data_IF_295136631340
#
_entry.id   IF_295136631340
#
_cell.length_a   1.000
_cell.length_b   1.000
_cell.length_c   1.000
_cell.angle_alpha   90.00
_cell.angle_beta   90.00
_cell.angle_gamma   90.00
#
_symmetry.space_group_name_H-M   'P 1'
#
loop_
_entity.id
_entity.type
_entity.pdbx_description
1 polymer ?
#
# COMPACT_ATOMS: atom_id res chain seq x y z
N UNK A 1 2.16 -75.25 -16.01
CA UNK A 1 1.01 -73.66 -16.13
C UNK A 1 1.51 -73.23 -14.69
N UNK A 2 2.47 -72.51 -14.85
CA UNK A 2 3.13 -72.14 -13.82
C UNK A 2 2.46 -70.20 -13.95
N UNK A 3 1.68 -70.16 -12.75
CA UNK A 3 1.35 -69.03 -12.27
C UNK A 3 2.62 -67.80 -11.97
N UNK A 4 2.59 -66.96 -12.95
CA UNK A 4 3.78 -65.49 -12.25
C UNK A 4 2.71 -65.01 -11.51
N UNK A 5 2.73 -64.46 -10.19
CA UNK A 5 2.89 -63.65 -8.95
C UNK A 5 3.43 -62.43 -9.55
N UNK A 6 3.15 -61.24 -9.74
CA UNK A 6 3.13 -60.17 -10.24
C UNK A 6 3.57 -59.51 -9.37
N UNK A 7 4.81 -59.27 -8.66
CA UNK A 7 4.63 -58.05 -7.19
C UNK A 7 4.71 -56.77 -8.23
N UNK A 8 3.96 -56.00 -7.22
CA UNK A 8 3.75 -54.97 -7.49
C UNK A 8 4.67 -54.55 -6.41
N UNK A 9 5.99 -53.93 -7.25
CA UNK A 9 6.87 -52.93 -6.30
C UNK A 9 6.48 -52.08 -5.72
N UNK A 10 5.86 -51.28 -4.77
CA UNK A 10 5.66 -50.46 -4.03
C UNK A 10 6.54 -48.92 -3.97
N UNK A 11 7.30 -48.65 -4.46
CA UNK A 11 8.40 -48.05 -5.32
C UNK A 11 8.00 -46.59 -4.84
N UNK A 12 6.59 -46.53 -4.22
CA UNK A 12 6.21 -45.59 -3.30
C UNK A 12 6.55 -45.11 -1.85
N UNK A 13 6.12 -46.28 -0.90
CA UNK A 13 6.60 -46.42 0.29
C UNK A 13 8.36 -46.80 0.15
N UNK A 14 8.94 -47.13 -0.27
CA UNK A 14 10.48 -47.22 0.27
C UNK A 14 10.59 -46.28 -0.65
N UNK A 15 10.46 -44.86 -1.03
CA UNK A 15 10.87 -43.77 -1.70
C UNK A 15 10.80 -42.45 -0.54
N UNK A 16 9.21 -42.99 -0.02
CA UNK A 16 9.37 -42.23 1.23
C UNK A 16 9.97 -42.90 2.93
N UNK A 17 10.24 -44.18 2.69
CA UNK A 17 11.13 -43.94 3.69
C UNK A 17 12.37 -43.87 3.59
N UNK A 18 13.18 -43.97 2.08
CA UNK A 18 14.73 -43.30 1.91
C UNK A 18 14.74 -41.89 2.27
N UNK A 19 13.38 -40.96 2.10
CA UNK A 19 13.91 -40.20 2.34
C UNK A 19 13.60 -39.45 3.85
N UNK A 20 12.89 -40.48 4.86
CA UNK A 20 12.58 -40.21 6.14
C UNK A 20 13.98 -40.37 6.77
N UNK A 21 14.67 -41.53 6.03
CA UNK A 21 15.86 -42.06 6.92
C UNK A 21 16.98 -40.95 6.36
N UNK A 22 17.27 -40.11 5.29
CA UNK A 22 18.24 -39.14 4.85
C UNK A 22 17.97 -38.14 6.26
N UNK A 23 16.76 -37.96 6.01
CA UNK A 23 16.13 -36.40 7.11
C UNK A 23 16.41 -36.57 8.38
N UNK A 24 16.45 -38.21 8.95
CA UNK A 24 16.70 -38.65 10.01
C UNK A 24 18.33 -38.13 10.98
N UNK A 25 18.92 -39.11 9.40
CA UNK A 25 20.71 -38.42 9.41
C UNK A 25 21.07 -37.35 9.50
N UNK A 26 20.26 -36.39 8.49
CA UNK A 26 20.65 -34.97 8.25
C UNK A 26 20.69 -34.49 9.95
N UNK A 27 19.86 -34.39 10.44
CA UNK A 27 19.28 -34.23 11.72
C UNK A 27 20.58 -34.41 13.17
N UNK A 28 20.42 -35.81 12.58
CA UNK A 28 21.82 -35.97 14.41
C UNK A 28 22.53 -35.24 13.55
N UNK A 29 23.17 -35.62 12.41
CA UNK A 29 24.34 -34.89 11.90
C UNK A 29 24.61 -33.72 12.05
N UNK A 30 23.08 -32.96 12.07
CA UNK A 30 23.76 -31.36 12.58
C UNK A 30 22.89 -30.95 13.42
N UNK A 31 22.70 -31.77 14.73
CA UNK A 31 21.59 -31.57 16.00
C UNK A 31 22.35 -30.07 16.51
N UNK A 32 23.71 -29.98 16.83
CA UNK A 32 24.31 -28.78 17.69
C UNK A 32 23.68 -27.36 16.62
N UNK A 33 24.21 -27.47 15.03
CA UNK A 33 23.57 -26.56 14.65
C UNK A 33 22.40 -25.94 14.15
N UNK A 34 21.00 -27.20 14.35
CA UNK A 34 19.78 -27.05 14.35
C UNK A 34 19.72 -26.52 15.49
N UNK A 35 19.81 -26.53 16.65
CA UNK A 35 19.39 -26.52 18.20
C UNK A 35 19.57 -24.91 18.21
N UNK A 36 21.00 -24.37 17.97
CA UNK A 36 21.24 -22.74 18.12
C UNK A 36 20.42 -22.14 16.99
N UNK A 37 20.28 -22.98 15.96
CA UNK A 37 19.29 -21.62 14.95
C UNK A 37 17.54 -22.05 15.73
N UNK A 38 17.24 -22.94 15.97
CA UNK A 38 16.24 -22.81 16.70
C UNK A 38 15.75 -21.86 17.64
N UNK A 39 16.98 -21.91 18.70
CA UNK A 39 17.60 -21.03 19.71
C UNK A 39 17.16 -19.59 18.91
N UNK A 40 18.32 -19.36 18.13
CA UNK A 40 18.49 -17.96 17.72
C UNK A 40 16.91 -17.27 17.00
N UNK A 41 16.48 -18.59 16.58
CA UNK A 41 15.10 -17.76 16.24
C UNK A 41 14.02 -17.34 17.37
N UNK A 42 13.81 -17.90 18.20
CA UNK A 42 13.17 -18.17 18.98
C UNK A 42 13.35 -16.60 20.02
N UNK A 43 14.67 -16.43 20.25
CA UNK A 43 15.56 -15.31 20.97
C UNK A 43 14.61 -13.81 19.59
N UNK A 44 15.03 -13.92 18.62
CA UNK A 44 14.81 -12.87 17.69
C UNK A 44 12.83 -12.97 17.77
N UNK A 45 12.13 -13.73 17.66
CA UNK A 45 10.57 -13.90 17.75
C UNK A 45 10.41 -12.88 19.22
N UNK A 46 11.04 -13.78 20.36
CA UNK A 46 10.78 -13.42 21.43
C UNK A 46 10.88 -11.82 21.84
N UNK A 47 12.22 -11.53 21.08
CA UNK A 47 12.60 -9.84 21.60
C UNK A 47 11.63 -8.87 20.62
N UNK A 48 11.32 -9.40 19.34
CA UNK A 48 10.06 -8.57 18.49
C UNK A 48 9.31 -8.85 18.69
N UNK A 49 8.25 -9.84 19.55
CA UNK A 49 6.82 -9.83 20.55
C UNK A 49 6.90 -8.94 21.41
N UNK A 50 8.16 -9.06 22.26
CA UNK A 50 8.45 -8.20 23.55
C UNK A 50 8.66 -6.75 23.43
N UNK A 51 9.50 -6.22 21.99
CA UNK A 51 9.22 -4.95 21.85
C UNK A 51 8.03 -4.18 21.38
N UNK A 52 7.56 -5.29 20.53
CA UNK A 52 5.46 -5.02 20.03
C UNK A 52 4.95 -4.72 20.73
N UNK A 53 5.03 -5.31 22.59
CA UNK A 53 3.92 -5.43 23.62
C UNK A 53 3.99 -4.51 24.37
N UNK A 54 5.22 -4.44 24.80
CA UNK A 54 5.98 -3.65 25.93
C UNK A 54 6.43 -2.29 25.06
N UNK A 55 6.48 -1.99 24.08
CA UNK A 55 6.94 -0.50 24.19
C UNK A 55 6.09 0.04 23.26
N UNK A 56 5.96 -0.73 21.60
CA UNK A 56 4.91 -0.25 20.50
C UNK A 56 3.49 0.08 20.48
N UNK A 57 2.66 -1.17 21.72
CA UNK A 57 1.62 -1.15 22.25
C UNK A 57 1.13 0.02 23.18
N UNK A 58 1.51 0.36 23.92
CA UNK A 58 1.10 1.36 25.15
C UNK A 58 1.88 3.14 24.71
N UNK A 59 2.69 3.56 23.44
CA UNK A 59 3.15 4.16 22.62
C UNK A 59 1.77 4.46 21.00
N UNK A 60 1.41 3.39 20.85
CA UNK A 60 0.13 3.47 20.02
C UNK A 60 -1.15 3.95 20.71
N UNK A 61 -1.24 3.31 22.10
CA UNK A 61 -2.64 3.56 22.86
C UNK A 61 -2.72 5.71 23.10
N UNK A 62 -1.42 5.93 23.41
CA UNK A 62 -1.13 6.93 23.89
C UNK A 62 -1.70 8.30 22.38
N UNK A 63 -0.36 7.40 21.40
CA UNK A 63 -0.92 8.47 20.16
C UNK A 63 -2.40 8.38 19.24
N UNK A 64 -3.05 7.40 19.61
CA UNK A 64 -4.36 7.45 19.67
C UNK A 64 -5.20 8.47 20.45
N UNK A 65 -4.89 8.99 21.62
CA UNK A 65 -5.70 9.72 22.82
C UNK A 65 -4.52 11.40 22.20
N UNK A 66 -3.51 11.60 21.89
CA UNK A 66 -3.04 12.62 21.00
C UNK A 66 -3.58 12.90 19.78
N UNK A 67 -3.96 12.26 18.78
CA UNK A 67 -4.47 12.78 16.92
C UNK A 67 -5.58 13.22 17.49
N UNK A 68 -6.08 12.96 18.63
CA UNK A 68 -7.98 13.09 18.41
C UNK A 68 -7.70 14.72 17.94
N UNK A 69 -7.55 15.81 18.56
CA UNK A 69 -6.79 17.23 18.34
C UNK A 69 -6.99 17.57 17.28
N UNK A 70 -6.12 16.93 16.37
CA UNK A 70 -5.35 16.69 15.28
C UNK A 70 -6.46 16.56 14.29
N UNK A 71 -7.28 15.95 14.73
CA UNK A 71 -8.57 15.62 13.57
C UNK A 71 -9.50 16.21 13.34
N UNK A 72 -9.38 16.75 14.82
CA UNK A 72 -10.83 17.87 14.97
C UNK A 72 -10.40 19.27 14.28
N UNK A 73 -9.42 19.55 14.00
CA UNK A 73 -8.87 20.52 13.49
C UNK A 73 -8.68 20.54 11.71
N UNK A 74 -9.00 19.05 11.18
CA UNK A 74 -8.53 18.84 10.47
C UNK A 74 -9.96 18.42 9.22
N UNK A 75 -11.24 17.79 10.67
CA UNK A 75 -12.21 17.71 10.20
C UNK A 75 -13.50 19.51 9.30
N UNK A 76 -12.52 20.14 10.37
CA UNK A 76 -13.01 21.93 9.95
C UNK A 76 -11.78 22.28 8.90
N UNK A 77 -10.90 21.93 8.43
CA UNK A 77 -10.31 22.47 7.51
C UNK A 77 -9.36 23.49 7.76
N UNK A 78 -8.85 23.33 9.08
CA UNK A 78 -8.03 24.26 9.91
C UNK A 78 -7.07 23.24 9.93
N UNK A 79 -6.08 23.22 8.40
CA UNK A 79 -5.00 22.54 8.36
C UNK A 79 -3.96 23.01 9.05
N UNK A 80 -3.28 24.04 9.36
CA UNK A 80 -2.67 24.76 9.66
C UNK A 80 -2.52 24.42 10.95
N UNK A 81 -3.35 24.32 12.26
CA UNK A 81 -3.77 23.93 13.05
C UNK A 81 -3.77 22.36 13.34
N UNK A 82 -3.94 22.17 12.24
CA UNK A 82 -4.13 20.56 12.41
C UNK A 82 -2.89 20.09 12.05
N UNK A 83 -1.74 20.82 11.51
CA UNK A 83 -0.62 20.36 11.20
C UNK A 83 0.61 20.77 12.33
N UNK A 84 0.40 21.68 13.24
CA UNK A 84 1.50 22.01 14.30
C UNK A 84 0.93 21.81 15.49
N UNK A 85 -0.84 21.83 15.79
CA UNK A 85 -1.39 21.49 17.06
C UNK A 85 -1.33 23.30 17.45
N UNK A 86 -2.22 23.63 18.76
CA UNK A 86 -2.77 25.24 19.39
C UNK A 86 -2.05 25.84 20.41
N UNK A 87 -0.93 24.70 20.55
CA UNK A 87 0.49 24.98 22.01
C UNK A 87 -0.05 24.45 23.07
N UNK A 88 -1.67 23.64 23.10
CA UNK A 88 -2.04 22.61 24.20
C UNK A 88 -2.55 21.29 23.90
N UNK A 89 -2.53 20.94 22.34
CA UNK A 89 -2.96 20.04 21.68
C UNK A 89 -1.48 20.00 20.47
N UNK A 90 -1.24 18.39 20.43
CA UNK A 90 -0.21 18.23 19.29
C UNK A 90 -0.78 17.98 17.90
N UNK A 91 0.02 18.41 16.70
CA UNK A 91 -0.29 18.42 15.81
C UNK A 91 0.01 17.45 14.57
N UNK A 92 -0.16 17.21 13.72
CA UNK A 92 0.28 15.63 12.67
C UNK A 92 1.75 15.98 12.65
N UNK A 93 2.18 16.85 12.70
CA UNK A 93 4.03 16.74 12.67
C UNK A 93 4.91 16.36 14.20
N UNK A 94 4.07 16.84 15.42
CA UNK A 94 4.10 16.70 16.74
C UNK A 94 3.98 15.02 16.91
N UNK A 95 2.84 14.26 16.40
CA UNK A 95 2.12 12.69 16.47
C UNK A 95 3.55 11.93 15.53
N UNK A 96 3.93 12.68 14.41
CA UNK A 96 4.99 11.88 13.43
C UNK A 96 5.66 11.52 13.73
N UNK A 97 6.22 13.32 14.86
CA UNK A 97 7.78 12.92 15.43
C UNK A 97 7.94 11.68 16.41
N UNK A 98 7.13 12.12 17.61
CA UNK A 98 7.07 11.17 18.60
C UNK A 98 6.57 10.20 18.41
N UNK A 99 5.40 9.54 18.04
CA UNK A 99 4.56 8.38 17.71
C UNK A 99 4.97 7.30 16.30
N UNK A 100 6.11 7.77 15.50
CA UNK A 100 6.80 7.35 14.06
C UNK A 100 6.47 5.41 14.02
N UNK A 101 6.49 5.36 15.08
CA UNK A 101 6.83 3.86 14.56
C UNK A 101 5.37 2.79 14.59
N UNK A 102 4.04 4.04 15.28
CA UNK A 102 3.06 3.00 15.52
C UNK A 102 2.07 3.14 14.59
N UNK A 103 0.99 2.67 14.52
CA UNK A 103 -0.01 2.94 13.33
C UNK A 103 -0.46 4.10 13.31
N UNK A 104 -1.07 5.03 14.42
CA UNK A 104 -1.33 6.13 14.34
C UNK A 104 -0.30 7.50 14.02
N UNK A 105 0.81 6.98 14.38
CA UNK A 105 1.92 7.69 13.59
C UNK A 105 2.32 7.68 12.01
N UNK A 106 2.26 6.69 11.45
CA UNK A 106 2.00 5.95 10.29
C UNK A 106 0.39 6.73 9.64
N UNK A 107 -0.50 6.95 10.41
CA UNK A 107 -1.95 7.77 9.53
C UNK A 107 -1.86 9.13 9.82
N UNK A 108 -0.74 9.75 10.81
CA UNK A 108 -0.68 11.25 10.77
C UNK A 108 0.04 11.53 9.58
N UNK A 109 0.65 10.67 8.81
CA UNK A 109 1.46 11.24 7.50
C UNK A 109 0.61 11.02 6.55
N UNK A 110 -0.70 10.44 6.60
CA UNK A 110 -1.52 10.89 5.23
C UNK A 110 -2.33 12.17 5.99
N UNK A 111 -2.73 11.96 7.14
CA UNK A 111 -3.26 13.41 7.29
C UNK A 111 -2.58 14.85 7.29
N UNK A 112 -0.99 14.78 7.53
CA UNK A 112 -0.19 15.44 7.56
C UNK A 112 -0.24 15.84 5.67
N UNK A 113 0.20 14.93 5.15
CA UNK A 113 0.61 15.09 3.61
C UNK A 113 -1.00 15.84 2.84
N UNK A 114 -1.95 15.23 3.19
CA UNK A 114 -3.77 15.93 2.59
C UNK A 114 -3.37 17.71 3.08
N UNK A 115 -3.01 17.47 4.24
CA UNK A 115 -3.25 19.32 5.32
C UNK A 115 -1.87 20.10 4.08
N UNK A 116 -0.90 19.69 3.85
CA UNK A 116 0.11 20.36 3.12
C UNK A 116 -0.61 20.92 1.60
N UNK A 117 -1.20 19.71 1.38
CA UNK A 117 -1.80 19.74 0.00
C UNK A 117 -2.83 20.63 -0.24
N UNK A 118 -3.76 20.71 0.78
CA UNK A 118 -4.90 21.89 1.10
C UNK A 118 -4.31 23.46 1.01
N UNK A 119 -3.24 23.59 2.15
CA UNK A 119 -1.96 24.87 2.26
C UNK A 119 -1.56 24.76 0.65
N UNK A 120 -1.51 24.11 -0.31
CA UNK A 120 -0.67 24.36 -1.45
C UNK A 120 1.08 23.94 -1.35
N UNK A 121 0.95 23.97 -0.30
CA UNK A 121 3.03 23.21 0.02
C UNK A 121 2.92 21.38 -0.40
N UNK A 122 3.37 21.74 -2.00
CA UNK A 122 2.86 20.54 -2.40
C UNK A 122 3.78 19.42 -2.17
N UNK A 123 5.29 19.78 -2.58
CA UNK A 123 6.54 19.29 -2.19
C UNK A 123 6.05 18.27 -0.47
N UNK A 124 5.62 18.95 0.10
CA UNK A 124 5.52 18.74 2.04
C UNK A 124 4.51 17.61 1.70
N UNK A 125 3.75 18.21 0.99
CA UNK A 125 2.56 17.19 0.49
C UNK A 125 3.08 15.53 0.35
N UNK A 126 3.42 15.82 -1.20
CA UNK A 126 4.34 14.69 -1.43
C UNK A 126 5.11 13.52 -0.82
N UNK A 127 6.42 14.39 0.12
CA UNK A 127 6.78 14.10 0.94
C UNK A 127 6.30 12.97 2.35
N UNK A 128 5.85 13.63 2.57
CA UNK A 128 4.26 12.70 3.58
C UNK A 128 3.23 11.49 3.26
N UNK A 129 3.14 11.69 2.03
CA UNK A 129 2.04 11.08 1.82
C UNK A 129 3.19 9.79 1.26
N UNK A 130 4.80 9.82 0.33
CA UNK A 130 5.02 9.00 -0.04
C UNK A 130 5.94 8.01 1.47
N UNK A 131 5.97 8.18 2.80
CA UNK A 131 6.19 7.88 3.82
C UNK A 131 5.00 7.22 4.60
N UNK A 132 4.10 7.70 3.99
CA UNK A 132 3.03 6.94 4.75
C UNK A 132 3.00 5.33 4.14
N UNK A 133 2.16 4.44 4.83
CA UNK A 133 2.17 2.64 4.44
C UNK A 133 1.04 2.28 4.65
N UNK A 134 0.13 2.52 3.31
CA UNK A 134 -1.65 1.72 3.43
C UNK A 134 -1.58 0.56 3.72
N UNK A 135 -2.41 0.18 4.67
CA UNK A 135 -3.06 -1.02 4.45
C UNK A 135 -4.44 -1.40 3.94
N UNK A 136 -4.53 -0.11 4.09
CA UNK A 136 -5.90 -0.50 3.04
C UNK A 136 -6.54 0.21 2.03
N UNK A 137 -6.85 -0.82 0.83
CA UNK A 137 -6.53 -0.71 -0.54
C UNK A 137 -7.29 0.97 -1.37
N UNK A 138 -8.36 1.32 -0.20
CA UNK A 138 -8.97 2.39 -0.50
C UNK A 138 -8.08 3.84 -0.22
N UNK A 139 -7.83 3.43 1.05
CA UNK A 139 -7.13 4.86 1.89
C UNK A 139 -5.15 4.64 0.86
N UNK A 140 -5.01 3.61 0.29
CA UNK A 140 -3.79 3.53 -0.45
C UNK A 140 -4.35 4.43 -1.91
N UNK A 141 -5.41 3.82 -2.34
CA UNK A 141 -5.62 4.32 -3.70
C UNK A 141 -5.61 6.32 -3.36
N UNK A 142 -6.41 6.38 -2.79
CA UNK A 142 -6.51 7.83 -2.56
C UNK A 142 -5.35 8.72 -2.01
N UNK A 143 -4.36 7.93 -1.29
CA UNK A 143 -3.29 8.90 -1.20
C UNK A 143 -1.84 8.77 -1.90
N UNK A 144 -1.81 7.75 -3.33
CA UNK A 144 -1.45 7.78 -4.13
C UNK A 144 -1.89 8.86 -5.71
N UNK A 145 -3.10 8.96 -5.22
CA UNK A 145 -3.96 10.21 -6.06
C UNK A 145 -3.76 11.14 -5.56
N UNK A 146 -3.83 11.30 -4.03
CA UNK A 146 -3.29 13.24 -3.98
C UNK A 146 -1.94 13.52 -4.25
N UNK A 147 -0.92 12.51 -4.55
CA UNK A 147 0.13 12.66 -4.76
C UNK A 147 0.35 12.76 -5.92
N UNK A 148 -0.20 12.43 -6.91
CA UNK A 148 -0.45 12.72 -8.62
C UNK A 148 -1.40 14.12 -8.66
N UNK A 149 -1.77 14.47 -7.91
CA UNK A 149 -2.59 15.38 -7.92
C UNK A 149 -1.60 16.67 -7.41
N UNK A 150 -0.73 16.61 -6.37
CA UNK A 150 0.56 17.65 -6.03
C UNK A 150 0.82 17.76 -7.37
N UNK A 151 1.57 16.59 -7.95
CA UNK A 151 2.43 16.41 -9.50
C UNK A 151 1.65 17.41 -10.50
N UNK A 152 0.63 17.13 -10.56
CA UNK A 152 -0.35 18.33 -11.31
C UNK A 152 -0.33 19.74 -11.22
N UNK A 153 -0.79 20.27 -10.44
CA UNK A 153 -0.29 21.53 -9.52
C UNK A 153 1.10 21.58 -9.60
N UNK A 154 2.05 20.70 -9.28
CA UNK A 154 3.47 21.62 -9.72
C UNK A 154 3.83 21.23 -11.44
N UNK A 155 3.19 21.10 -11.84
CA UNK A 155 3.44 20.51 -13.82
C UNK A 155 3.93 20.21 -13.80
N UNK A 156 4.29 18.55 -13.27
CA UNK A 156 5.29 17.57 -13.05
C UNK A 156 4.18 16.75 -13.75
N UNK A 157 3.43 16.45 -15.05
CA UNK A 157 2.51 15.76 -15.69
C UNK A 157 2.76 14.38 -15.75
N UNK A 158 3.77 13.76 -16.51
CA UNK A 158 4.18 12.62 -16.55
C UNK A 158 4.35 11.92 -15.24
N UNK A 159 5.33 12.64 -14.33
CA UNK A 159 4.66 11.87 -12.50
C UNK A 159 3.79 12.11 -12.15
N UNK A 160 2.64 12.46 -12.97
CA UNK A 160 1.35 13.15 -12.00
C UNK A 160 0.19 11.37 -12.72
N UNK A 161 0.69 11.33 -14.18
CA UNK A 161 0.13 10.23 -14.95
C UNK A 161 0.36 8.69 -14.15
N UNK A 162 1.56 8.58 -13.71
CA UNK A 162 2.51 7.63 -13.50
C UNK A 162 1.29 7.37 -12.18
N UNK A 163 0.91 8.32 -11.14
CA UNK A 163 0.65 8.01 -10.03
C UNK A 163 -0.48 7.62 -10.09
N UNK A 164 -1.60 8.48 -10.81
CA UNK A 164 -2.43 7.92 -11.34
C UNK A 164 -2.76 6.70 -11.25
N UNK A 165 -1.75 6.21 -12.28
CA UNK A 165 -2.13 4.52 -12.92
C UNK A 165 -1.94 3.56 -11.63
N UNK A 166 -0.58 4.03 -11.01
CA UNK A 166 -0.34 3.29 -9.18
C UNK A 166 -1.38 3.15 -8.42
N UNK A 167 -2.16 4.73 -8.84
CA UNK A 167 -3.48 4.38 -7.37
C UNK A 167 -4.28 3.45 -7.78
N UNK A 168 -5.23 3.41 -9.40
CA UNK A 168 -5.83 2.93 -10.10
C UNK A 168 -5.43 1.34 -9.59
N UNK A 169 -4.33 1.05 -9.75
CA UNK A 169 -3.69 -0.66 -9.34
C UNK A 169 -3.57 -0.94 -7.93
N UNK A 170 -3.70 0.13 -7.64
CA UNK A 170 -3.59 -0.10 -5.96
C UNK A 170 -4.72 -0.31 -5.29
N UNK A 171 -5.88 0.29 -5.89
CA UNK A 171 -7.41 0.22 -5.49
C UNK A 171 -7.85 -1.42 -5.86
N UNK A 172 -7.78 -1.44 -6.93
CA UNK A 172 -8.08 -2.65 -7.77
C UNK A 172 -9.74 -2.62 -7.36
N UNK A 173 -10.47 -1.64 -7.04
CA UNK A 173 -11.95 -1.75 -6.54
C UNK A 173 -13.20 -0.63 -8.01
N UNK A 174 -14.06 -0.82 -7.72
CA UNK A 174 -14.73 -0.34 -8.89
C UNK A 174 -15.32 1.12 -8.06
N UNK A 175 -14.67 1.88 -7.22
CA UNK A 175 -15.07 2.99 -6.88
C UNK A 175 -14.00 4.11 -7.17
N UNK A 176 -12.41 3.83 -6.65
CA UNK A 176 -11.24 4.45 -7.01
C UNK A 176 -10.34 4.32 -7.89
N UNK A 177 -10.54 3.30 -8.39
CA UNK A 177 -9.82 2.40 -9.65
C UNK A 177 -10.49 3.54 -10.53
N UNK A 178 -11.38 3.83 -11.30
CA UNK A 178 -12.37 4.26 -12.34
C UNK A 178 -11.69 5.84 -12.10
N UNK A 179 -11.63 6.40 -11.18
CA UNK A 179 -11.85 8.12 -10.99
C UNK A 179 -10.65 8.21 -11.46
N UNK A 180 -9.54 7.33 -10.84
CA UNK A 180 -8.14 7.15 -10.86
C UNK A 180 -7.38 6.93 -12.24
N UNK A 181 -8.19 6.23 -13.01
CA UNK A 181 -8.02 5.99 -14.42
C UNK A 181 -8.19 6.96 -15.69
N UNK A 182 -9.48 7.63 -14.90
CA UNK A 182 -9.94 9.05 -15.47
C UNK A 182 -9.31 9.93 -15.70
N UNK A 183 -8.53 10.41 -14.69
CA UNK A 183 -7.56 11.44 -14.20
C UNK A 183 -6.13 10.94 -15.12
N UNK A 184 -5.92 9.43 -14.89
CA UNK A 184 -4.54 9.16 -15.65
C UNK A 184 -4.53 9.67 -17.34
N UNK A 185 -5.35 9.53 -17.63
CA UNK A 185 -5.93 9.76 -18.79
C UNK A 185 -6.46 11.22 -19.79
N UNK A 186 -7.16 11.92 -18.75
CA UNK A 186 -6.67 13.39 -19.00
C UNK A 186 -5.39 13.91 -19.15
N UNK A 187 -4.85 13.89 -17.78
CA UNK A 187 -3.37 13.93 -17.88
C UNK A 187 -2.66 13.30 -19.36
N UNK A 188 -2.14 12.28 -19.92
CA UNK A 188 -1.71 11.91 -20.76
C UNK A 188 -2.54 12.60 -22.44
N UNK A 189 -3.51 13.21 -22.52
CA UNK A 189 -4.30 13.91 -23.43
C UNK A 189 -3.69 15.28 -23.15
N UNK A 190 -3.33 15.57 -21.87
CA UNK A 190 -2.49 17.16 -21.85
C UNK A 190 -1.22 17.16 -22.21
N UNK A 191 -0.64 15.68 -22.03
CA UNK A 191 1.18 15.53 -22.25
C UNK A 191 0.71 14.86 -24.06
N UNK A 192 -0.29 15.05 -24.31
CA UNK A 192 -0.22 14.79 -26.03
C UNK A 192 -0.13 13.35 -26.51
N UNK A 193 -0.18 12.59 -25.16
CA UNK A 193 -0.25 11.25 -25.13
C UNK A 193 -1.27 10.17 -25.33
N UNK A 194 -1.95 10.86 -26.49
CA UNK A 194 -3.28 9.82 -26.82
C UNK A 194 -3.26 8.37 -26.47
N UNK A 195 -2.48 7.79 -27.00
CA UNK A 195 -2.29 6.08 -27.23
C UNK A 195 -2.35 6.11 -25.33
N UNK A 196 -1.81 6.57 -24.68
CA UNK A 196 -1.65 6.46 -23.34
C UNK A 196 -3.05 6.62 -22.52
N UNK A 197 -3.75 7.75 -23.26
CA UNK A 197 -4.58 8.18 -22.50
C UNK A 197 -5.83 6.94 -23.27
N UNK A 198 -6.00 6.80 -24.31
CA UNK A 198 -7.26 5.92 -25.14
C UNK A 198 -6.82 4.20 -23.87
N UNK A 199 -5.78 4.04 -23.78
CA UNK A 199 -5.43 2.34 -23.11
C UNK A 199 -6.22 3.17 -21.73
N UNK A 200 -5.76 3.71 -20.81
CA UNK A 200 -6.62 4.23 -19.23
C UNK A 200 -8.21 4.06 -19.36
N UNK A 201 -8.69 4.90 -20.62
CA UNK A 201 -10.16 5.08 -20.86
C UNK A 201 -10.68 3.22 -21.41
N UNK A 202 -10.02 3.04 -22.26
CA UNK A 202 -10.54 1.43 -22.58
C UNK A 202 -10.31 0.47 -21.26
N UNK A 203 -9.68 0.26 -20.50
CA UNK A 203 -9.42 -0.02 -19.08
C UNK A 203 -11.06 -0.05 -18.07
N UNK A 204 -11.06 1.66 -17.85
CA UNK A 204 -12.73 1.53 -17.36
C UNK A 204 -13.64 1.16 -18.25
N UNK A 205 -13.61 0.93 -19.22
CA UNK A 205 -14.55 0.25 -19.99
C UNK A 205 -14.74 -1.37 -19.85
N UNK A 206 -13.22 -1.88 -19.78
CA UNK A 206 -13.60 -3.50 -19.64
C UNK A 206 -13.33 -3.93 -18.28
N UNK A 207 -12.85 -2.70 -17.52
CA UNK A 207 -12.83 -3.88 -16.33
C UNK A 207 -13.95 -2.97 -15.06
N UNK A 208 -14.34 -1.89 -15.04
CA UNK A 208 -15.32 -1.36 -14.83
C UNK A 208 -16.29 -0.98 -14.80
N UNK A 209 -16.91 -1.62 -15.85
CA UNK A 209 -17.95 -1.23 -16.43
C UNK A 209 -19.71 -0.62 -16.04
N UNK A 210 -19.78 -0.64 -14.26
CA UNK A 210 -20.47 -0.64 -13.65
C UNK A 210 -20.08 0.80 -12.53
N UNK A 211 -19.00 1.24 -13.50
CA UNK A 211 -18.47 2.76 -12.45
C UNK A 211 -19.28 3.63 -12.86
N UNK A 212 -19.14 4.92 -12.05
CA UNK A 212 -19.53 6.00 -13.07
C UNK A 212 -19.39 6.36 -14.17
N UNK A 213 -17.98 6.36 -14.19
CA UNK A 213 -16.97 6.82 -15.13
C UNK A 213 -17.02 6.21 -16.39
N UNK A 214 -17.71 4.62 -16.64
CA UNK A 214 -17.93 3.98 -17.61
C UNK A 214 -19.37 4.65 -18.29
N UNK A 215 -19.67 5.17 -17.59
CA UNK A 215 -21.38 6.09 -18.53
C UNK A 215 -20.87 6.44 -19.78
N UNK A 216 -20.16 7.49 -19.38
CA UNK A 216 -19.49 8.38 -20.60
C UNK A 216 -18.03 7.80 -21.18
N UNK A 217 -17.62 6.97 -20.99
CA UNK A 217 -16.16 6.71 -21.37
C UNK A 217 -15.64 6.60 -22.88
N UNK A 218 -16.77 6.29 -23.76
CA UNK A 218 -17.08 5.98 -24.84
C UNK A 218 -16.65 7.65 -25.79
N UNK A 219 -16.95 8.39 -24.76
CA UNK A 219 -17.11 9.97 -25.19
C UNK A 219 -15.41 10.15 -25.46
N UNK A 220 -14.95 9.94 -24.08
CA UNK A 220 -13.30 10.22 -23.89
C UNK A 220 -12.36 9.11 -24.93
N UNK A 221 -13.11 8.13 -25.43
CA UNK A 221 -12.21 7.04 -26.19
C UNK A 221 -12.20 7.61 -27.33
N UNK A 222 -13.20 8.36 -27.90
CA UNK A 222 -13.55 8.38 -28.98
C UNK A 222 -12.67 9.55 -29.68
N UNK A 223 -13.05 11.12 -28.49
CA UNK A 223 -11.68 11.75 -28.85
C UNK A 223 -10.49 12.11 -28.30
N UNK A 224 -10.06 10.89 -28.14
CA UNK A 224 -8.40 10.60 -27.57
C UNK A 224 -7.91 9.86 -29.00
N UNK A 225 -9.06 8.88 -29.81
CA UNK A 225 -8.21 8.31 -30.98
C UNK A 225 -8.51 9.62 -31.92
N UNK A 226 -9.48 10.56 -32.14
CA UNK A 226 -9.46 11.35 -32.75
C UNK A 226 -7.99 12.93 -32.93
N UNK A 227 -7.51 12.69 -32.11
CA UNK A 227 -6.19 12.67 -32.10
C UNK A 227 -4.61 11.86 -32.37
N UNK A 228 -5.01 10.60 -32.79
CA UNK A 228 -4.05 9.80 -33.08
C UNK A 228 -3.68 9.64 -34.57
#
# INVERSE_FOLDING_TARGET
MAKSKNEVHDTGAESLENALTRTEQYIENNQKSLTVIVLAIIVIVGTFLGYRKLYIAPMEEEAQTQIFAAEQYFEKDSFNLALNGDGNYLGFIDIIDSYSPTKTGNLARYYAGISYRELGEYEEAIDHLKRFSPKDKMIGSVAYGAIADCYVELGKLEEAAKQYVKAAKYGENNFSSPIMLMKAGTVYEELGKFTEAVKAYETIKAEYPKSAEAREIEKFITRANMKL
#
